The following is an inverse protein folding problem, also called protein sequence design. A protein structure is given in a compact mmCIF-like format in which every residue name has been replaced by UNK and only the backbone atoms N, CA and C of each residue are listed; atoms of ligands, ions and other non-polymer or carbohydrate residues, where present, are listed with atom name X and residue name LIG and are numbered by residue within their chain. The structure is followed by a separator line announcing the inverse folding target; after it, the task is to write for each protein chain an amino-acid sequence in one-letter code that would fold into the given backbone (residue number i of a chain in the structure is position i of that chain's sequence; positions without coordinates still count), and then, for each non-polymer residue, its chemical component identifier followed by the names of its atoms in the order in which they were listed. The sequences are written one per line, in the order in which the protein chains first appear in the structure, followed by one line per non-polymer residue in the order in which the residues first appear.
data_IF_466344190726
#
_entry.id   IF_466344190726
#
_cell.length_a   1.000
_cell.length_b   1.000
_cell.length_c   1.000
_cell.angle_alpha   90.00
_cell.angle_beta   90.00
_cell.angle_gamma   90.00
#
_symmetry.space_group_name_H-M   'P 1'
#
loop_
_entity.id
_entity.type
_entity.pdbx_description
1 polymer ?
#
# COMPACT_ATOMS: atom_id res chain seq x y z
N UNK A 1 24.35 37.34 57.94
CA UNK A 1 23.73 36.45 56.86
C UNK A 1 24.15 35.63 55.76
N UNK A 2 23.59 34.64 55.70
CA UNK A 2 24.10 34.08 54.24
C UNK A 2 22.87 33.87 53.85
N UNK A 3 22.45 34.52 52.24
CA UNK A 3 21.47 33.63 51.64
C UNK A 3 21.46 32.67 50.96
N UNK A 4 20.61 31.53 51.08
CA UNK A 4 20.72 30.53 50.58
C UNK A 4 20.01 30.79 49.04
N UNK A 5 20.49 30.27 47.63
CA UNK A 5 19.52 30.50 46.41
C UNK A 5 19.22 28.99 46.44
N UNK A 6 18.22 28.73 47.17
CA UNK A 6 17.16 27.41 46.19
C UNK A 6 17.00 27.11 44.63
N UNK A 7 17.59 26.49 43.87
CA UNK A 7 17.29 26.34 42.46
C UNK A 7 16.13 25.16 42.59
N UNK A 8 15.16 25.30 41.63
CA UNK A 8 14.30 24.70 41.04
C UNK A 8 14.47 24.20 39.98
N UNK A 9 15.07 22.65 39.66
CA UNK A 9 15.02 22.26 38.61
C UNK A 9 13.37 21.52 38.15
N UNK A 10 13.53 22.60 36.85
CA UNK A 10 12.30 21.82 36.28
C UNK A 10 12.66 20.83 35.51
N UNK A 11 11.57 19.71 36.04
CA UNK A 11 11.43 18.74 35.18
C UNK A 11 10.98 18.52 33.56
N UNK A 12 11.06 18.73 32.89
CA UNK A 12 10.86 18.41 31.30
C UNK A 12 10.27 17.47 31.19
N UNK A 13 8.74 17.35 31.28
CA UNK A 13 8.50 15.70 30.52
C UNK A 13 8.63 15.29 29.26
N UNK A 14 9.22 14.85 28.49
CA UNK A 14 9.18 14.71 27.02
C UNK A 14 7.69 13.76 26.96
N UNK A 15 6.86 14.17 25.80
CA UNK A 15 5.45 13.94 25.68
C UNK A 15 5.88 12.47 25.25
N UNK A 16 5.29 10.81 25.87
CA UNK A 16 5.08 9.90 25.08
C UNK A 16 4.91 9.72 23.88
N UNK A 17 5.61 9.11 23.20
CA UNK A 17 4.75 9.07 21.74
C UNK A 17 3.59 7.88 22.01
N UNK A 18 2.64 8.19 21.97
CA UNK A 18 1.63 7.30 22.05
C UNK A 18 1.78 6.33 21.11
N UNK A 19 0.85 5.15 21.36
CA UNK A 19 1.17 4.45 20.16
C UNK A 19 -0.57 4.43 19.14
N UNK A 20 -0.16 5.00 18.42
CA UNK A 20 -1.14 4.67 17.00
C UNK A 20 -2.91 3.80 17.61
N UNK A 21 -3.69 3.67 17.85
CA UNK A 21 -4.64 3.27 18.26
C UNK A 21 -4.63 2.49 16.96
N UNK A 22 -5.26 0.84 16.88
CA UNK A 22 -5.80 0.32 15.64
C UNK A 22 -4.83 -0.48 14.91
N UNK A 23 -3.29 -0.51 15.45
CA UNK A 23 -2.18 -1.19 14.34
C UNK A 23 -2.93 -3.03 14.67
N UNK A 24 -3.19 -3.45 13.67
CA UNK A 24 -3.97 -4.86 13.19
C UNK A 24 -2.54 -5.76 13.35
N UNK A 25 -2.48 -6.84 13.72
CA UNK A 25 -1.29 -8.04 13.14
C UNK A 25 -1.41 -8.55 11.87
N UNK A 26 -0.36 -8.30 11.55
CA UNK A 26 0.02 -8.91 10.42
C UNK A 26 -0.51 -10.43 10.34
N UNK A 27 -1.42 -10.80 9.12
CA UNK A 27 -2.29 -12.42 9.44
C UNK A 27 -0.86 -13.47 9.53
N UNK A 28 -1.13 -14.48 9.66
CA UNK A 28 -0.05 -15.83 9.89
C UNK A 28 -0.28 -15.99 8.19
N UNK A 29 -1.20 -16.27 8.02
CA UNK A 29 -1.33 -16.60 6.54
C UNK A 29 -0.40 -15.86 5.35
N UNK A 30 0.13 -14.82 5.82
CA UNK A 30 1.18 -13.75 4.76
C UNK A 30 2.34 -13.33 5.14
N UNK A 31 1.95 -13.20 6.54
CA UNK A 31 3.39 -12.65 7.54
C UNK A 31 4.20 -13.06 6.42
N UNK A 32 4.77 -14.36 6.66
CA UNK A 32 6.06 -14.89 6.59
C UNK A 32 6.30 -14.49 5.21
N UNK A 33 5.67 -14.20 4.36
CA UNK A 33 6.07 -13.81 2.63
C UNK A 33 6.08 -12.52 2.96
N UNK A 34 5.46 -11.39 3.48
CA UNK A 34 5.81 -9.84 3.64
C UNK A 34 6.92 -9.71 4.11
N UNK A 35 7.48 -10.60 5.45
CA UNK A 35 8.30 -10.38 6.24
C UNK A 35 9.84 -10.92 4.93
N UNK A 36 9.55 -11.72 4.14
CA UNK A 36 10.75 -12.09 3.48
C UNK A 36 10.83 -11.36 2.35
N UNK A 37 9.77 -10.50 2.12
CA UNK A 37 10.05 -9.67 0.83
C UNK A 37 10.37 -8.07 1.81
N UNK A 38 10.35 -7.91 2.76
CA UNK A 38 11.15 -6.78 3.47
C UNK A 38 12.52 -7.07 3.36
N UNK A 39 12.77 -8.21 3.74
CA UNK A 39 14.49 -8.90 3.69
C UNK A 39 14.96 -8.83 2.62
N UNK A 40 14.63 -9.21 1.30
CA UNK A 40 14.59 -8.99 -0.05
C UNK A 40 15.14 -8.27 -0.37
N UNK A 41 14.15 -6.97 -0.59
CA UNK A 41 14.38 -5.69 -0.78
C UNK A 41 15.22 -4.54 -0.09
N UNK A 42 15.44 -4.85 1.44
CA UNK A 42 16.34 -4.06 2.41
C UNK A 42 15.56 -2.51 2.64
N UNK A 43 14.03 -2.73 2.69
CA UNK A 43 12.68 -1.78 2.85
C UNK A 43 11.74 -2.41 3.31
N UNK A 44 11.11 -1.22 4.52
CA UNK A 44 10.06 -1.42 4.99
C UNK A 44 8.74 -1.56 4.02
N UNK A 45 8.21 -2.17 4.00
CA UNK A 45 7.02 -3.32 3.51
C UNK A 45 5.79 -2.55 4.29
N UNK A 46 4.29 -2.50 3.62
CA UNK A 46 3.12 -2.70 4.63
C UNK A 46 2.22 -3.72 4.19
N UNK A 47 2.18 -4.65 5.39
CA UNK A 47 1.56 -5.99 5.52
C UNK A 47 -0.27 -5.62 5.63
N UNK A 48 -1.15 -5.87 4.77
CA UNK A 48 -2.68 -5.38 5.04
C UNK A 48 -2.91 -6.91 6.44
N UNK A 49 -3.60 -6.02 7.83
CA UNK A 49 -4.21 -6.63 8.58
C UNK A 49 -5.75 -7.18 7.74
N UNK A 50 -6.10 -7.22 6.89
CA UNK A 50 -7.28 -7.95 6.47
C UNK A 50 -7.69 -7.26 5.17
N UNK A 51 -8.67 -8.01 4.51
CA UNK A 51 -8.46 -8.39 2.79
C UNK A 51 -10.18 -8.45 2.83
N UNK A 52 -10.55 -8.03 1.54
CA UNK A 52 -12.59 -7.96 1.36
C UNK A 52 -12.44 -9.26 0.45
N UNK A 53 -13.81 -10.00 1.02
CA UNK A 53 -14.00 -11.52 0.55
C UNK A 53 -13.93 -11.05 -1.21
N UNK A 54 -13.30 -12.06 -1.72
CA UNK A 54 -13.01 -13.19 -1.49
C UNK A 54 -11.60 -13.74 -1.50
N UNK A 55 -10.84 -12.47 -0.83
CA UNK A 55 -9.55 -12.13 -1.16
C UNK A 55 -9.44 -12.27 0.63
N UNK A 56 -9.69 -12.36 1.79
CA UNK A 56 -9.31 -12.68 2.79
C UNK A 56 -8.77 -14.17 3.36
N UNK A 57 -8.00 -14.11 4.30
CA UNK A 57 -6.81 -15.24 4.56
C UNK A 57 -7.37 -16.42 4.76
N UNK A 58 -8.47 -16.75 4.57
CA UNK A 58 -9.52 -18.06 4.77
C UNK A 58 -9.39 -18.75 3.32
N UNK A 59 -9.55 -17.99 2.29
CA UNK A 59 -9.95 -18.66 0.73
C UNK A 59 -8.40 -18.40 0.13
N UNK A 60 -7.68 -17.94 0.63
CA UNK A 60 -6.07 -17.86 0.75
C UNK A 60 -6.18 -17.16 -1.11
N UNK A 61 -6.52 -15.79 -0.87
CA UNK A 61 -5.57 -15.06 -1.87
C UNK A 61 -4.54 -15.39 -2.31
N UNK A 62 -4.11 -15.23 -3.91
CA UNK A 62 -2.59 -15.62 -3.88
C UNK A 62 -2.08 -14.47 -4.67
N UNK A 63 -1.23 -14.62 -3.36
CA UNK A 63 -0.20 -14.12 -2.46
C UNK A 63 0.98 -14.03 -4.09
N UNK A 64 0.95 -13.13 -5.24
CA UNK A 64 1.83 -13.21 -6.74
C UNK A 64 3.50 -12.81 -5.76
N UNK A 65 4.12 -13.62 -5.91
CA UNK A 65 5.39 -14.33 -5.41
C UNK A 65 6.39 -13.35 -5.06
N UNK A 66 6.95 -13.18 -4.23
CA UNK A 66 8.70 -12.60 -3.81
C UNK A 66 8.96 -12.01 -5.25
N UNK A 67 9.03 -13.33 -6.49
CA UNK A 67 9.67 -12.68 -7.73
C UNK A 67 9.12 -11.32 -8.58
N UNK A 68 8.38 -11.15 -8.33
CA UNK A 68 8.00 -9.45 -8.94
C UNK A 68 9.10 -8.47 -8.45
N UNK A 69 9.98 -8.78 -7.70
CA UNK A 69 11.02 -7.72 -7.50
C UNK A 69 11.42 -6.83 -8.74
N UNK A 70 11.35 -6.24 -8.85
CA UNK A 70 12.45 -5.85 -9.83
C UNK A 70 14.00 -5.50 -9.52
N UNK A 71 14.90 -4.59 -10.60
CA UNK A 71 16.24 -4.11 -9.92
C UNK A 71 16.43 -3.19 -9.29
N UNK A 72 15.20 -2.30 -9.25
CA UNK A 72 15.02 -1.08 -8.84
C UNK A 72 14.49 -0.94 -7.37
N UNK A 73 14.29 -2.66 -6.82
CA UNK A 73 13.95 -2.97 -5.44
C UNK A 73 12.13 -2.48 -5.05
N UNK A 74 11.69 -2.56 -6.64
CA UNK A 74 10.02 -1.79 -6.33
C UNK A 74 9.31 -3.37 -7.06
N UNK A 75 7.97 -3.29 -5.96
CA UNK A 75 7.26 -4.51 -6.20
C UNK A 75 5.69 -4.21 -6.01
N UNK A 76 5.31 -5.78 -6.86
CA UNK A 76 4.19 -5.81 -6.90
C UNK A 76 3.71 -7.20 -6.02
N UNK A 77 2.68 -7.07 -5.64
CA UNK A 77 2.00 -8.27 -4.54
C UNK A 77 0.47 -7.67 -5.11
N UNK A 78 -0.11 -8.94 -6.12
CA UNK A 78 -1.90 -9.15 -5.74
C UNK A 78 -2.37 -10.17 -5.02
N UNK A 79 -3.63 -9.86 -4.59
CA UNK A 79 -4.00 -10.59 -3.73
C UNK A 79 -5.54 -11.00 -4.79
N UNK A 80 -5.17 -11.81 -5.47
CA UNK A 80 -6.32 -12.76 -6.81
C UNK A 80 -7.71 -13.40 -6.24
N UNK A 81 -8.94 -13.19 -6.73
CA UNK A 81 -10.03 -13.96 -6.44
C UNK A 81 -9.56 -15.34 -6.72
N UNK A 82 -9.58 -16.23 -6.27
CA UNK A 82 -9.63 -17.89 -6.35
C UNK A 82 -11.07 -17.89 -6.44
N UNK A 83 -11.72 -19.07 -7.66
CA UNK A 83 -12.55 -19.54 -8.00
C UNK A 83 -12.08 -20.59 -8.94
N UNK A 84 -13.23 -21.59 -9.06
CA UNK A 84 -13.03 -22.94 -10.24
C UNK A 84 -13.40 -21.64 -11.67
N UNK A 85 -12.21 -21.26 -12.22
CA UNK A 85 -12.40 -20.31 -13.46
C UNK A 85 -12.90 -18.99 -12.86
N UNK A 86 -12.12 -18.72 -11.61
CA UNK A 86 -11.79 -17.31 -11.23
C UNK A 86 -10.90 -16.10 -12.11
N UNK A 87 -11.40 -15.46 -13.12
CA UNK A 87 -11.03 -14.73 -13.65
C UNK A 87 -9.91 -13.77 -12.89
N UNK A 88 -9.86 -13.70 -11.88
CA UNK A 88 -8.97 -12.60 -10.94
C UNK A 88 -9.23 -11.19 -10.61
N UNK A 89 -10.58 -11.22 -11.47
CA UNK A 89 -11.19 -9.79 -11.46
C UNK A 89 -11.73 -9.80 -10.53
N UNK A 90 -11.81 -10.01 -9.21
CA UNK A 90 -11.76 -9.63 -7.86
C UNK A 90 -10.24 -9.34 -7.71
N UNK A 91 -9.19 -7.91 -7.09
CA UNK A 91 -8.07 -7.94 -7.13
C UNK A 91 -7.83 -6.84 -6.15
N UNK A 92 -6.70 -6.69 -5.18
CA UNK A 92 -6.28 -5.96 -4.67
C UNK A 92 -4.83 -5.71 -4.77
N UNK A 93 -4.34 -4.80 -5.78
CA UNK A 93 -2.37 -4.93 -5.53
C UNK A 93 -1.92 -3.98 -4.77
N UNK A 94 -0.74 -4.24 -3.80
CA UNK A 94 0.11 -3.76 -3.42
C UNK A 94 0.99 -3.58 -4.00
N UNK A 95 1.79 -2.13 -4.35
CA UNK A 95 3.00 -1.28 -4.73
C UNK A 95 4.16 -1.09 -3.66
N UNK A 96 5.19 -0.77 -3.93
CA UNK A 96 6.46 0.13 -2.84
C UNK A 96 7.26 0.31 -3.87
N UNK A 97 7.79 1.71 -3.76
CA UNK A 97 9.24 1.74 -4.65
C UNK A 97 10.08 2.84 -3.73
N UNK A 98 10.74 1.61 -3.04
CA UNK A 98 12.01 1.75 -2.14
C UNK A 98 12.92 3.21 -2.48
N UNK A 99 13.09 4.43 -1.80
CA UNK A 99 14.08 5.03 -1.96
C UNK A 99 13.69 6.74 -3.11
N UNK A 100 11.91 6.21 -3.90
CA UNK A 100 11.97 6.97 -4.06
C UNK A 100 10.08 7.68 -3.85
N UNK A 101 10.20 8.83 -3.80
CA UNK A 101 8.88 9.22 -3.50
C UNK A 101 7.78 9.75 -4.66
N UNK A 102 8.86 9.50 -6.06
CA UNK A 102 7.94 9.71 -7.22
C UNK A 102 7.39 9.02 -8.11
N UNK A 103 5.90 9.28 -8.44
CA UNK A 103 4.83 8.96 -9.19
C UNK A 103 5.81 8.02 -10.40
N UNK A 104 5.81 6.79 -10.37
CA UNK A 104 6.34 5.92 -11.73
C UNK A 104 5.87 6.19 -12.74
N UNK A 105 6.78 5.90 -14.12
CA UNK A 105 6.22 6.11 -15.29
C UNK A 105 5.85 5.15 -16.40
N UNK A 106 4.71 4.74 -16.83
CA UNK A 106 4.36 3.56 -17.58
C UNK A 106 4.20 4.01 -18.84
N UNK A 107 4.43 2.78 -19.46
CA UNK A 107 4.12 3.23 -21.08
C UNK A 107 2.77 2.56 -21.70
N UNK A 108 2.61 3.91 -21.96
CA UNK A 108 0.99 3.60 -22.99
C UNK A 108 1.18 3.15 -24.30
N UNK A 109 0.20 2.65 -25.12
CA UNK A 109 0.79 2.22 -26.11
C UNK A 109 -0.64 2.46 -27.15
N UNK A 110 -0.76 3.54 -27.89
CA UNK A 110 -2.08 3.94 -28.57
C UNK A 110 -1.59 3.37 -30.10
N UNK A 111 -2.71 2.62 -30.28
CA UNK A 111 -3.19 2.40 -32.11
C UNK A 111 -3.94 3.30 -32.64
N UNK A 112 -3.10 4.18 -33.78
CA UNK A 112 -3.69 4.70 -34.26
C UNK A 112 -3.73 4.03 -36.19
N UNK A 113 -4.56 3.90 -36.34
CA UNK A 113 -4.92 2.77 -37.61
C UNK A 113 -3.99 1.33 -37.53
N UNK A 114 -2.80 1.63 -38.39
CA UNK A 114 -1.78 0.50 -38.59
C UNK A 114 -0.29 0.37 -37.59
N UNK A 115 -0.12 2.00 -36.86
CA UNK A 115 0.51 2.25 -36.53
C UNK A 115 0.74 2.41 -34.91
N UNK A 116 1.30 1.68 -34.55
CA UNK A 116 1.80 1.47 -32.93
C UNK A 116 2.50 2.76 -32.21
N UNK A 117 1.82 3.45 -31.60
CA UNK A 117 2.86 5.11 -31.17
C UNK A 117 2.98 4.03 -29.25
N UNK A 118 4.34 4.38 -28.94
CA UNK A 118 4.51 4.30 -27.53
C UNK A 118 4.86 5.62 -27.02
N UNK A 119 4.41 6.12 -25.98
CA UNK A 119 4.58 7.12 -25.28
C UNK A 119 4.88 6.59 -23.47
N UNK A 120 5.22 7.33 -22.87
CA UNK A 120 5.67 7.76 -21.40
C UNK A 120 4.44 8.93 -20.68
N UNK A 121 3.97 7.87 -19.69
CA UNK A 121 2.79 8.82 -19.03
C UNK A 121 3.17 8.48 -17.30
N UNK A 122 2.90 9.27 -16.30
CA UNK A 122 2.64 8.42 -14.80
C UNK A 122 1.58 7.71 -14.71
N UNK A 123 2.13 6.62 -13.83
CA UNK A 123 1.39 5.87 -13.99
C UNK A 123 -0.32 5.82 -13.07
N UNK A 124 -0.03 6.84 -12.23
CA UNK A 124 -1.72 7.41 -12.23
C UNK A 124 -1.35 9.08 -11.89
N UNK A 125 -2.60 9.53 -12.50
CA UNK A 125 -2.56 10.71 -12.06
C UNK A 125 -3.90 11.67 -12.04
N UNK A 126 -5.27 11.00 -12.31
CA UNK A 126 -6.32 11.14 -11.82
C UNK A 126 -6.92 11.54 -10.50
N UNK A 127 -6.41 12.54 -9.95
CA UNK A 127 -6.06 12.63 -8.12
C UNK A 127 -7.83 13.37 -7.79
N UNK A 128 -8.26 12.20 -7.06
CA UNK A 128 -9.81 12.16 -6.96
C UNK A 128 -10.21 12.62 -5.66
N UNK A 129 -9.15 12.71 -4.44
CA UNK A 129 -9.41 13.17 -3.22
C UNK A 129 -8.14 12.99 -2.11
N UNK A 130 -8.34 12.46 -0.84
CA UNK A 130 -7.22 12.09 -0.19
C UNK A 130 -8.07 11.20 0.95
N UNK A 131 -7.78 10.44 1.60
CA UNK A 131 -8.24 9.46 2.71
C UNK A 131 -7.12 9.18 3.97
N UNK A 132 -7.52 9.29 5.18
CA UNK A 132 -6.86 9.25 6.47
C UNK A 132 -7.30 8.18 6.42
N UNK A 133 -6.56 7.12 7.04
CA UNK A 133 -7.11 5.87 7.99
C UNK A 133 -5.54 5.10 8.60
N UNK A 134 -5.61 4.74 9.83
CA UNK A 134 -4.57 3.93 11.02
C UNK A 134 -3.66 4.93 10.66
N UNK A 135 -3.45 6.03 10.64
CA UNK A 135 -2.28 7.11 10.76
C UNK A 135 -1.54 7.44 9.51
N UNK A 136 -2.04 6.59 8.52
CA UNK A 136 -1.57 6.83 7.08
C UNK A 136 -2.97 7.98 6.80
N UNK A 137 -2.16 9.35 5.98
CA UNK A 137 -2.71 9.91 5.14
C UNK A 137 -2.12 10.02 3.55
N UNK A 138 -3.32 9.44 2.99
CA UNK A 138 -3.18 8.96 1.42
C UNK A 138 -3.91 9.73 0.07
N UNK A 139 -3.54 10.08 -0.74
CA UNK A 139 -4.18 10.90 -2.57
C UNK A 139 -4.53 9.55 -3.11
N UNK A 140 -5.66 9.38 -2.89
CA UNK A 140 -6.50 9.03 -3.90
C UNK A 140 -6.62 8.93 -5.70
N UNK A 141 -6.93 8.08 -6.42
CA UNK A 141 -6.73 7.95 -8.15
C UNK A 141 -7.30 7.43 -8.13
N UNK A 142 -7.83 7.74 -9.31
CA UNK A 142 -9.07 6.88 -10.23
C UNK A 142 -7.58 6.14 -11.32
N UNK A 143 -7.54 5.01 -11.55
CA UNK A 143 -6.54 4.36 -12.56
C UNK A 143 -6.98 3.54 -13.46
N UNK A 144 -6.80 4.02 -14.62
CA UNK A 144 -7.19 3.05 -15.79
C UNK A 144 -5.84 2.87 -16.78
N UNK A 145 -5.05 2.35 -16.21
CA UNK A 145 -3.74 1.59 -17.28
C UNK A 145 -3.43 0.45 -16.76
N UNK A 146 -2.92 -0.24 -17.48
CA UNK A 146 -1.94 -1.32 -17.51
C UNK A 146 -2.58 -2.19 -16.35
N UNK A 147 -1.76 -3.13 -14.98
CA UNK A 147 -2.56 -3.88 -14.03
C UNK A 147 -3.22 -2.93 -13.03
N UNK A 148 -3.48 -2.18 -13.45
CA UNK A 148 -4.23 -0.75 -12.53
C UNK A 148 -5.64 -0.64 -13.44
N UNK A 149 -6.11 -1.15 -14.24
CA UNK A 149 -7.27 -0.53 -14.93
C UNK A 149 -8.63 -0.46 -14.39
N UNK A 150 -9.31 0.55 -14.61
CA UNK A 150 -10.32 0.01 -13.55
C UNK A 150 -10.52 0.35 -12.00
N UNK A 151 -9.20 0.54 -11.55
CA UNK A 151 -9.09 0.89 -10.20
C UNK A 151 -8.99 1.87 -9.57
N UNK A 152 -9.37 1.95 -8.26
CA UNK A 152 -8.96 2.47 -7.11
C UNK A 152 -7.80 2.63 -6.37
N UNK A 153 -7.07 3.68 -5.89
CA UNK A 153 -6.19 3.39 -5.87
C UNK A 153 -5.78 4.41 -4.98
N UNK A 154 -4.84 4.24 -3.33
CA UNK A 154 -4.28 5.05 -3.02
C UNK A 154 -2.96 5.06 -2.46
N UNK A 155 -2.60 6.32 -2.79
CA UNK A 155 -1.37 6.66 -2.77
C UNK A 155 -0.32 7.24 -1.72
N UNK A 156 0.59 6.67 -0.56
CA UNK A 156 1.27 7.42 0.40
C UNK A 156 2.78 7.65 0.30
N UNK A 157 3.40 8.17 1.18
CA UNK A 157 4.39 8.44 0.82
C UNK A 157 5.07 7.86 2.55
N UNK A 158 6.08 7.45 2.91
CA UNK A 158 7.05 7.38 4.16
C UNK A 158 8.42 6.36 3.96
N UNK A 159 9.08 6.95 5.22
CA UNK A 159 10.60 6.93 5.00
C UNK A 159 10.93 7.50 3.86
N UNK A 160 11.05 7.79 2.92
CA UNK A 160 11.68 8.07 1.35
C UNK A 160 11.10 7.56 0.57
N UNK A 161 10.11 6.40 0.68
CA UNK A 161 9.66 5.65 -0.09
C UNK A 161 8.13 6.14 -0.65
N UNK A 162 7.64 5.64 -1.85
CA UNK A 162 6.28 5.69 -2.45
C UNK A 162 5.59 4.26 -2.21
N UNK A 163 4.26 4.32 -1.30
CA UNK A 163 3.71 2.73 -1.40
C UNK A 163 1.99 3.60 -2.12
N UNK A 164 1.65 2.01 -2.64
CA UNK A 164 0.16 2.20 -3.14
C UNK A 164 -0.48 0.86 -2.77
N UNK A 165 -1.81 1.16 -2.46
CA UNK A 165 -2.53 0.01 -2.78
C UNK A 165 -3.78 0.38 -3.45
N UNK A 166 -4.22 -0.95 -4.30
CA UNK A 166 -5.54 -0.48 -5.34
C UNK A 166 -6.38 -1.72 -5.11
N UNK A 167 -7.75 -1.53 -5.62
CA UNK A 167 -8.43 -2.40 -5.82
C UNK A 167 -9.31 -2.03 -7.37
N UNK A 168 -9.75 -3.07 -7.49
CA UNK A 168 -10.53 -3.13 -8.67
C UNK A 168 -11.87 -2.71 -8.57
N UNK A 169 -12.58 -1.96 -9.74
CA UNK A 169 -14.00 -1.69 -9.39
C UNK A 169 -14.81 -3.00 -10.12
N UNK A 170 -15.01 -4.05 -9.42
CA UNK A 170 -15.60 -4.70 -10.52
C UNK A 170 -16.69 -5.12 -9.55
N UNK A 171 -17.58 -6.23 -10.06
CA UNK A 171 -18.89 -6.97 -9.44
C UNK A 171 -17.96 -7.97 -8.57
N UNK A 172 -18.66 -8.39 -7.32
CA UNK A 172 -19.84 -7.83 -6.84
C UNK A 172 -19.89 -5.71 -6.02
N UNK A 173 -18.46 -5.67 -5.99
CA UNK A 173 -18.37 -4.22 -5.39
C UNK A 173 -18.42 -3.15 -6.44
N UNK A 174 -19.08 -2.27 -5.81
CA UNK A 174 -19.40 -0.94 -6.11
C UNK A 174 -18.10 -0.01 -5.77
N UNK A 175 -18.54 1.45 -6.71
CA UNK A 175 -17.52 1.93 -6.93
C UNK A 175 -17.27 2.24 -4.82
N UNK A 176 -18.53 2.79 -4.54
CA UNK A 176 -18.26 3.47 -2.99
C UNK A 176 -17.91 2.46 -1.91
N UNK A 177 -18.10 0.37 -2.25
CA UNK A 177 -17.51 -0.34 -1.58
C UNK A 177 -16.21 -0.45 -1.38
N UNK A 178 -15.39 -0.32 -2.81
CA UNK A 178 -14.28 -0.61 -3.15
C UNK A 178 -13.24 0.77 -1.88
N UNK A 179 -14.10 1.74 -2.72
CA UNK A 179 -13.31 3.21 -1.22
C UNK A 179 -13.57 2.80 0.40
N UNK A 180 -14.51 2.00 0.47
CA UNK A 180 -14.93 1.61 2.31
C UNK A 180 -13.83 0.41 2.06
N UNK A 181 -13.72 -0.38 1.37
CA UNK A 181 -12.65 -1.35 1.52
C UNK A 181 -11.00 -0.81 1.56
N UNK A 182 -10.68 -0.17 0.97
CA UNK A 182 -9.78 0.84 0.50
C UNK A 182 -9.43 0.96 2.30
N UNK A 183 -10.10 2.00 2.54
CA UNK A 183 -10.20 2.66 3.54
C UNK A 183 -9.68 1.69 5.38
N UNK A 184 -10.76 0.74 5.32
CA UNK A 184 -10.36 -0.71 6.09
C UNK A 184 -8.93 -1.32 5.99
N UNK A 185 -8.55 -1.31 4.62
CA UNK A 185 -6.98 -1.94 4.59
C UNK A 185 -6.60 -0.57 4.87
N UNK A 186 -6.26 0.41 4.25
CA UNK A 186 -5.68 1.66 4.87
C UNK A 186 -5.06 1.79 7.40
N UNK A 187 -6.53 1.50 7.16
CA UNK A 187 -6.61 1.62 8.48
C UNK A 187 -5.29 0.11 9.23
N UNK A 188 -5.62 -1.02 8.80
CA UNK A 188 -5.24 -2.29 9.06
C UNK A 188 -3.71 -2.25 8.26
N UNK A 189 -3.03 -1.53 7.87
CA UNK A 189 -1.92 -1.92 7.49
C UNK A 189 -0.77 -2.05 8.45
N UNK A 190 -0.01 -2.62 8.37
CA UNK A 190 1.36 -3.17 9.51
C UNK A 190 2.97 -3.03 8.87
N UNK A 191 3.57 -1.92 9.53
CA UNK A 191 4.56 -1.93 9.12
C UNK A 191 5.61 -2.74 9.15
N UNK A 192 5.82 -3.67 8.28
CA UNK A 192 7.15 -4.71 8.37
C UNK A 192 8.57 -4.19 8.10
N UNK A 193 9.69 -4.39 8.78
CA UNK A 193 10.82 -3.77 8.72
C UNK A 193 11.64 -4.95 8.73
N UNK A 194 12.95 -4.98 7.78
CA UNK A 194 14.13 -5.98 7.39
C UNK A 194 14.69 -6.71 8.63
N UNK A 195 14.72 -7.64 8.99
CA UNK A 195 15.36 -8.41 9.93
C UNK A 195 17.06 -8.30 9.68
N UNK A 196 17.63 -7.98 10.37
CA UNK A 196 19.28 -7.57 10.40
C UNK A 196 20.30 -9.24 10.67
#
# INVERSE_FOLDING_TARGET
MVAGLAAVALAVLAPSAGAAPGAGTCPAAWKAGWQALANKIQAPVYCPAWMPNPLDARIGGQFIDIDSVHKDRSYLISFLEHGDGGTGDVHVNFRGYPGTTTIPTCTTVVLTGKKTIRGKTPCFADRSGTRTAGGITATMYRVNQDADQWHILLAWKHAGSLYTVSEHVITPYTYRQVVKNLDRILAGLVLLRPEG
#
